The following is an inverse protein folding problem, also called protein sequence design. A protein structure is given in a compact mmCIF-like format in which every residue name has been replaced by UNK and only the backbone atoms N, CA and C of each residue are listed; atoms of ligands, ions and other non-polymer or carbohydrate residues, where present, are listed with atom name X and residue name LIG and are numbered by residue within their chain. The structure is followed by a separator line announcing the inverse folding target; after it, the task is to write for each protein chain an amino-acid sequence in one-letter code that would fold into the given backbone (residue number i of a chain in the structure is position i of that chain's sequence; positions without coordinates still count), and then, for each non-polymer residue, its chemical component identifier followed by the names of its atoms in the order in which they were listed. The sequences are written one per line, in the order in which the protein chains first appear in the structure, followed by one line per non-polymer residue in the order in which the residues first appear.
data_IF_483453556712
#
_entry.id   IF_483453556712
#
_cell.length_a   1.000
_cell.length_b   1.000
_cell.length_c   1.000
_cell.angle_alpha   90.00
_cell.angle_beta   90.00
_cell.angle_gamma   90.00
#
_symmetry.space_group_name_H-M   'P 1'
#
loop_
_entity.id
_entity.type
_entity.pdbx_description
1 polymer ?
#
# COMPACT_ATOMS: atom_id res chain seq x y z
N UNK A 1 53.77 -15.26 -49.00
CA UNK A 1 52.47 -16.01 -48.16
C UNK A 1 52.85 -16.33 -47.04
N UNK A 2 53.16 -15.87 -45.70
CA UNK A 2 53.71 -16.61 -44.40
C UNK A 2 52.34 -16.85 -43.68
N UNK A 3 51.80 -17.69 -43.32
CA UNK A 3 51.22 -17.92 -42.25
C UNK A 3 51.68 -18.01 -40.56
N UNK A 4 51.34 -16.82 -39.59
CA UNK A 4 51.51 -16.93 -38.27
C UNK A 4 50.88 -17.62 -37.37
N UNK A 5 50.81 -19.35 -36.71
CA UNK A 5 50.21 -19.50 -35.81
C UNK A 5 50.89 -19.05 -34.67
N UNK A 6 49.31 -18.59 -34.12
CA UNK A 6 49.80 -18.13 -32.44
C UNK A 6 49.12 -19.53 -31.75
N UNK A 7 50.09 -19.82 -30.72
CA UNK A 7 49.79 -20.91 -30.34
C UNK A 7 49.31 -20.69 -28.64
N UNK A 8 48.20 -21.13 -28.48
CA UNK A 8 47.93 -21.52 -27.14
C UNK A 8 48.00 -21.64 -25.65
N UNK A 9 48.86 -21.42 -25.03
CA UNK A 9 49.29 -21.31 -23.31
C UNK A 9 48.47 -21.53 -22.83
N UNK A 10 47.84 -22.81 -22.35
CA UNK A 10 47.04 -22.77 -21.11
C UNK A 10 48.11 -23.05 -20.06
N UNK A 11 47.81 -22.17 -19.17
CA UNK A 11 48.85 -22.32 -17.31
C UNK A 11 47.24 -22.73 -16.24
N UNK A 12 47.43 -23.96 -16.39
CA UNK A 12 46.64 -24.36 -15.29
C UNK A 12 47.59 -24.06 -13.73
N UNK A 13 46.82 -23.77 -13.11
CA UNK A 13 47.13 -23.16 -11.75
C UNK A 13 46.59 -24.38 -10.50
N UNK A 14 46.50 -24.83 -10.22
CA UNK A 14 46.17 -25.93 -9.34
C UNK A 14 46.25 -25.01 -7.96
N UNK A 15 45.64 -24.86 -7.26
CA UNK A 15 45.31 -23.82 -5.85
C UNK A 15 44.97 -25.06 -5.15
N UNK A 16 45.25 -24.64 -3.35
CA UNK A 16 44.70 -25.73 -2.35
C UNK A 16 43.37 -26.08 -2.10
N UNK A 17 43.58 -27.24 -1.62
CA UNK A 17 42.05 -27.65 -1.29
C UNK A 17 41.39 -26.98 0.09
N UNK A 18 40.59 -26.57 0.13
CA UNK A 18 40.14 -26.34 1.58
C UNK A 18 39.17 -24.94 2.24
N UNK A 19 38.44 -24.75 1.66
CA UNK A 19 37.91 -23.55 2.47
C UNK A 19 35.98 -23.95 2.22
N UNK A 20 35.60 -24.44 3.92
CA UNK A 20 34.19 -24.37 3.62
C UNK A 20 33.41 -23.10 3.31
N UNK A 21 33.36 -22.88 1.84
CA UNK A 21 32.54 -21.23 1.57
C UNK A 21 30.85 -21.47 2.12
N UNK A 22 30.86 -20.59 3.74
CA UNK A 22 29.77 -20.42 4.02
C UNK A 22 28.58 -19.62 2.94
N UNK A 23 27.49 -20.37 3.05
CA UNK A 23 26.51 -19.57 2.15
C UNK A 23 26.22 -18.28 2.80
N UNK A 24 26.63 -17.40 1.90
CA UNK A 24 26.28 -16.28 2.39
C UNK A 24 24.65 -16.35 2.13
N UNK A 25 23.91 -15.94 3.33
CA UNK A 25 22.32 -15.75 2.55
C UNK A 25 21.60 -14.68 1.91
N UNK A 26 21.66 -15.45 0.77
CA UNK A 26 20.41 -14.70 -0.65
C UNK A 26 20.08 -13.80 -0.02
N UNK A 27 20.24 -12.09 -0.35
CA UNK A 27 19.57 -11.24 -0.43
C UNK A 27 17.92 -11.66 -0.40
N UNK A 28 17.45 -11.96 0.31
CA UNK A 28 15.14 -11.95 -0.57
C UNK A 28 15.16 -10.45 -1.39
N UNK A 29 15.72 -10.89 -2.49
CA UNK A 29 15.44 -9.76 -3.36
C UNK A 29 13.13 -9.80 -3.64
N UNK A 30 12.85 -8.20 -2.84
CA UNK A 30 11.56 -8.00 -2.76
C UNK A 30 11.42 -8.48 -3.95
N UNK A 31 9.89 -9.45 -4.28
CA UNK A 31 9.86 -9.18 -6.01
C UNK A 31 9.04 -7.76 -6.08
N UNK A 32 9.63 -7.13 -6.85
CA UNK A 32 8.84 -5.93 -7.41
C UNK A 32 7.62 -6.52 -8.25
N UNK A 33 6.72 -6.47 -7.31
CA UNK A 33 5.36 -6.61 -8.80
C UNK A 33 5.48 -5.99 -9.33
N UNK A 34 5.28 -6.10 -10.87
CA UNK A 34 5.03 -5.49 -11.91
C UNK A 34 3.93 -4.77 -11.47
N UNK A 35 3.74 -3.15 -11.43
CA UNK A 35 2.43 -2.27 -11.45
C UNK A 35 0.81 -2.60 -12.00
N UNK A 36 0.24 -2.88 -10.94
CA UNK A 36 -1.13 -3.54 -12.00
C UNK A 36 -1.61 -2.64 -13.06
N UNK A 37 -2.09 -2.92 -13.78
CA UNK A 37 -2.50 -2.29 -15.42
C UNK A 37 -3.54 -0.85 -14.81
N UNK A 38 -4.18 -1.12 -13.98
CA UNK A 38 -5.21 -0.29 -13.37
C UNK A 38 -4.74 0.27 -11.91
N UNK A 39 -5.60 1.36 -11.30
CA UNK A 39 -5.33 1.74 -10.59
C UNK A 39 -6.10 1.02 -8.68
N UNK A 40 -7.35 0.64 -9.29
CA UNK A 40 -8.59 -0.18 -8.58
C UNK A 40 -8.03 -1.28 -7.54
N UNK A 41 -8.23 -0.51 -6.35
CA UNK A 41 -7.85 -1.50 -4.96
C UNK A 41 -8.96 -1.72 -4.15
N UNK A 42 -9.03 -2.80 -3.66
CA UNK A 42 -9.68 -3.79 -2.85
C UNK A 42 -9.66 -3.50 -1.20
N UNK A 43 -10.88 -2.90 -0.12
CA UNK A 43 -10.20 -2.65 1.00
C UNK A 43 -10.92 -3.57 1.76
N UNK A 44 -10.33 -4.30 2.60
CA UNK A 44 -10.92 -5.43 3.19
C UNK A 44 -10.53 -4.97 4.67
N UNK A 45 -11.40 -4.66 6.08
CA UNK A 45 -11.46 -4.14 7.67
C UNK A 45 -12.30 -5.00 8.30
N UNK A 46 -11.53 -6.24 8.98
CA UNK A 46 -12.45 -7.35 9.14
C UNK A 46 -13.17 -6.95 10.79
N UNK A 47 -12.49 -5.85 11.31
CA UNK A 47 -12.72 -5.40 12.94
C UNK A 47 -14.25 -4.79 12.61
N UNK A 48 -13.99 -4.12 11.63
CA UNK A 48 -15.88 -3.27 11.30
C UNK A 48 -17.10 -3.75 9.98
N UNK A 49 -16.52 -5.09 9.50
CA UNK A 49 -17.17 -5.98 8.70
C UNK A 49 -16.39 -5.41 7.43
N UNK A 50 -15.84 -4.77 6.69
CA UNK A 50 -15.73 -4.84 5.56
C UNK A 50 -14.91 -5.50 4.96
N UNK A 51 -15.39 -5.61 3.63
CA UNK A 51 -14.86 -7.24 2.88
C UNK A 51 -15.14 -6.41 1.44
N UNK A 52 -13.78 -6.54 0.88
CA UNK A 52 -13.74 -6.11 -0.82
C UNK A 52 -14.38 -5.39 -1.20
N UNK A 53 -14.33 -4.08 -0.45
CA UNK A 53 -15.05 -2.65 -0.77
C UNK A 53 -14.16 -2.32 -1.99
N UNK A 54 -14.72 -1.72 -3.21
CA UNK A 54 -14.24 -1.24 -4.21
C UNK A 54 -13.51 0.06 -3.58
N UNK A 55 -12.27 0.46 -4.46
CA UNK A 55 -11.34 1.83 -4.24
C UNK A 55 -10.86 2.80 -5.45
N UNK A 56 -12.12 3.09 -6.03
CA UNK A 56 -11.41 3.74 -7.44
C UNK A 56 -10.41 4.26 -7.00
N UNK A 57 -9.42 4.66 -7.75
CA UNK A 57 -8.60 5.76 -8.08
C UNK A 57 -9.36 7.04 -9.31
N UNK A 58 -9.37 7.73 -8.51
CA UNK A 58 -10.63 8.99 -9.10
C UNK A 58 -10.30 10.11 -7.85
N UNK A 59 -10.81 11.30 -8.45
CA UNK A 59 -11.18 12.57 -7.27
C UNK A 59 -12.70 12.94 -7.72
N UNK A 60 -13.36 12.30 -7.96
CA UNK A 60 -14.83 12.52 -8.63
C UNK A 60 -15.59 11.80 -7.56
N UNK A 61 -16.58 13.06 -6.99
CA UNK A 61 -17.22 12.99 -6.35
C UNK A 61 -18.64 11.93 -6.77
N UNK A 62 -19.15 11.58 -7.72
CA UNK A 62 -19.38 10.25 -8.45
C UNK A 62 -19.32 8.88 -7.87
N UNK A 63 -17.48 8.73 -7.92
CA UNK A 63 -17.16 7.83 -7.62
C UNK A 63 -17.21 7.85 -5.86
N UNK A 64 -16.72 8.65 -5.54
CA UNK A 64 -16.94 8.40 -3.62
C UNK A 64 -18.54 8.26 -3.39
N UNK A 65 -19.66 8.86 -4.34
CA UNK A 65 -20.57 8.25 -3.58
C UNK A 65 -21.19 7.36 -4.43
N UNK A 66 -20.65 6.38 -4.95
CA UNK A 66 -20.54 4.54 -5.17
C UNK A 66 -19.95 4.09 -4.34
N UNK A 67 -18.73 4.31 -3.66
CA UNK A 67 -17.86 3.67 -2.86
C UNK A 67 -16.78 4.17 -2.11
N UNK A 68 -15.36 3.77 -2.45
CA UNK A 68 -14.26 4.66 -2.09
C UNK A 68 -13.74 4.81 -2.70
N UNK A 69 -12.44 5.87 -2.49
CA UNK A 69 -11.69 6.78 -3.52
C UNK A 69 -9.92 6.41 -2.93
N UNK A 70 -9.13 6.28 -3.94
CA UNK A 70 -7.83 6.86 -3.42
C UNK A 70 -7.43 8.26 -4.26
N UNK A 71 -6.97 8.54 -3.49
CA UNK A 71 -6.51 10.28 -4.22
C UNK A 71 -5.55 10.10 -4.64
N UNK A 72 -5.75 9.91 -6.37
CA UNK A 72 -3.93 9.84 -7.09
C UNK A 72 -3.01 10.58 -7.08
N UNK A 73 -2.78 11.80 -6.52
CA UNK A 73 -1.67 12.55 -6.17
C UNK A 73 -0.98 11.97 -4.76
N UNK A 74 -1.85 11.15 -4.32
CA UNK A 74 -0.74 10.22 -3.06
C UNK A 74 -0.63 8.65 -3.90
N UNK A 75 0.58 7.88 -2.71
CA UNK A 75 0.94 6.76 -3.62
C UNK A 75 0.24 5.26 -3.64
N UNK A 76 0.51 4.16 -4.07
CA UNK A 76 0.08 3.07 -3.99
C UNK A 76 0.54 2.66 -3.31
N UNK A 77 0.28 0.91 -2.58
CA UNK A 77 1.05 0.20 -1.78
C UNK A 77 1.86 -0.64 -2.15
N UNK A 78 1.84 -0.69 -3.18
CA UNK A 78 3.29 -1.53 -4.03
C UNK A 78 4.74 -0.34 -3.86
N UNK A 79 4.49 0.86 -4.24
CA UNK A 79 5.48 1.77 -4.09
C UNK A 79 5.96 2.07 -2.62
N UNK A 80 7.44 1.53 -2.26
CA UNK A 80 7.83 1.85 -1.17
C UNK A 80 7.68 3.30 -0.72
N UNK A 81 7.36 3.51 0.78
CA UNK A 81 7.44 4.62 1.15
C UNK A 81 6.16 5.43 0.86
N UNK A 82 5.63 4.83 0.26
CA UNK A 82 3.76 5.35 -0.49
C UNK A 82 3.58 6.09 1.17
N UNK A 83 1.82 7.08 1.24
CA UNK A 83 1.03 6.71 1.74
C UNK A 83 0.24 6.56 0.99
N UNK A 84 -0.67 5.41 0.69
CA UNK A 84 -1.86 5.25 0.42
C UNK A 84 -2.76 5.82 0.65
N UNK A 85 -3.85 6.82 0.37
CA UNK A 85 -4.44 8.07 0.52
C UNK A 85 -6.16 7.32 0.03
N UNK A 86 -6.98 6.92 1.22
CA UNK A 86 -8.30 6.72 1.10
C UNK A 86 -9.45 7.17 1.47
N UNK A 87 -9.82 7.77 0.64
CA UNK A 87 -11.63 8.43 1.58
C UNK A 87 -12.55 7.88 1.00
N UNK A 88 -13.58 7.61 2.11
CA UNK A 88 -14.93 7.23 2.38
C UNK A 88 -16.31 8.28 2.79
N UNK A 89 -17.22 8.17 2.39
CA UNK A 89 -17.95 8.63 3.06
C UNK A 89 -18.27 8.19 4.80
N UNK A 90 -18.69 8.82 5.62
CA UNK A 90 -19.61 8.40 7.04
C UNK A 90 -20.50 7.53 7.23
N UNK A 91 -21.86 8.23 6.24
CA UNK A 91 -22.86 8.35 6.03
C UNK A 91 -22.91 7.38 4.36
N UNK A 92 -22.62 8.26 3.44
CA UNK A 92 -23.10 8.04 1.91
C UNK A 92 -24.45 7.77 1.63
N UNK A 93 -24.83 6.74 1.00
CA UNK A 93 -26.14 6.70 0.10
C UNK A 93 -26.19 5.15 0.10
N UNK A 94 -27.85 5.47 0.67
CA UNK A 94 -28.14 4.35 0.75
C UNK A 94 -28.43 3.13 -0.72
N UNK A 95 -27.77 2.31 -0.59
CA UNK A 95 -28.37 1.03 -1.82
C UNK A 95 -26.53 1.46 -2.38
N UNK A 96 -25.94 2.22 -2.19
CA UNK A 96 -24.61 2.16 -2.83
C UNK A 96 -23.37 1.38 -1.82
N UNK A 97 -22.32 1.32 -2.46
CA UNK A 97 -21.27 0.64 -1.55
C UNK A 97 -20.58 2.04 -0.38
N UNK A 98 -20.78 2.89 -1.00
CA UNK A 98 -20.77 4.38 0.19
C UNK A 98 -21.69 4.23 1.10
N UNK A 99 -22.61 3.38 1.24
CA UNK A 99 -23.46 3.42 2.56
C UNK A 99 -23.01 2.93 3.96
N UNK A 100 -22.78 3.87 4.81
CA UNK A 100 -21.78 3.56 5.53
C UNK A 100 -20.69 3.24 6.21
N UNK A 101 -19.96 3.04 4.51
CA UNK A 101 -18.77 2.61 4.62
C UNK A 101 -17.68 2.81 5.60
N UNK A 102 -17.62 4.07 6.13
CA UNK A 102 -16.75 4.10 6.91
C UNK A 102 -17.10 4.77 8.25
N UNK A 103 -19.17 4.34 8.70
CA UNK A 103 -19.11 4.58 9.41
C UNK A 103 -18.42 4.15 10.85
N UNK A 104 -18.30 3.19 10.76
CA UNK A 104 -17.22 2.59 12.54
C UNK A 104 -15.80 2.66 12.21
N UNK A 105 -15.39 4.05 11.28
CA UNK A 105 -13.51 3.42 11.14
C UNK A 105 -13.02 4.08 12.75
N UNK A 106 -14.13 4.85 13.09
CA UNK A 106 -13.68 5.01 14.77
C UNK A 106 -13.35 4.37 15.52
N UNK A 107 -13.72 2.95 15.12
CA UNK A 107 -14.09 2.41 16.20
C UNK A 107 -12.26 1.14 16.28
N UNK A 108 -11.85 1.42 15.07
CA UNK A 108 -9.88 1.21 15.23
C UNK A 108 -9.40 1.80 16.08
N UNK A 109 -8.50 0.57 16.79
CA UNK A 109 -7.55 0.76 17.07
C UNK A 109 -6.24 0.04 17.19
N UNK A 110 -4.64 0.65 17.65
CA UNK A 110 -3.66 0.37 17.38
C UNK A 110 -3.66 -1.82 17.08
N UNK A 111 -2.92 -2.16 16.33
CA UNK A 111 -2.96 -3.53 16.33
C UNK A 111 -4.20 -4.11 15.32
N UNK A 112 -5.21 -3.26 15.25
CA UNK A 112 -6.51 -4.08 13.96
C UNK A 112 -5.71 -3.31 12.61
N UNK A 113 -6.20 -4.81 11.96
CA UNK A 113 -5.67 -5.18 10.28
C UNK A 113 -7.07 -4.15 9.54
N UNK A 114 -6.04 -3.56 7.94
CA UNK A 114 -6.31 -3.02 7.28
C UNK A 114 -5.24 -4.21 6.30
N UNK A 115 -6.53 -4.71 4.92
CA UNK A 115 -5.95 -5.17 3.60
C UNK A 115 -6.66 -4.18 2.47
N UNK A 116 -5.49 -4.32 1.42
CA UNK A 116 -5.62 -4.11 0.06
C UNK A 116 -5.49 -4.75 -0.39
N UNK A 117 -6.17 -5.26 -1.80
CA UNK A 117 -5.67 -6.46 -2.92
C UNK A 117 -5.48 -5.50 -4.08
N UNK A 118 -5.00 -5.39 -4.99
CA UNK A 118 -4.76 -4.72 -6.53
C UNK A 118 -5.28 -5.90 -7.20
N UNK A 119 -5.82 -4.67 -8.51
CA UNK A 119 -6.26 -5.94 -9.65
C UNK A 119 -5.68 -6.76 -9.97
N UNK A 120 -4.51 -7.05 -10.05
CA UNK A 120 -3.67 -8.13 -10.25
C UNK A 120 -3.76 -8.99 -9.31
N UNK A 121 -4.17 -8.92 -7.73
CA UNK A 121 -4.17 -9.84 -6.65
C UNK A 121 -3.47 -9.97 -5.97
N UNK A 122 -2.31 -8.43 -6.24
CA UNK A 122 -1.43 -8.68 -5.05
C UNK A 122 -1.89 -7.66 -3.70
N UNK A 123 -1.13 -8.54 -2.56
CA UNK A 123 -1.76 -8.04 -1.01
C UNK A 123 -1.33 -7.11 -0.54
N UNK A 124 -1.73 -6.63 0.24
CA UNK A 124 -0.92 -5.31 1.12
C UNK A 124 -1.44 -5.65 2.48
N UNK A 125 -1.02 -6.05 3.46
CA UNK A 125 -1.17 -6.02 5.04
C UNK A 125 -0.93 -4.68 5.46
N UNK A 126 -1.64 -3.96 6.22
CA UNK A 126 -1.64 -2.84 7.39
C UNK A 126 -1.86 -3.56 8.85
N UNK A 127 -1.04 -2.87 9.75
CA UNK A 127 -1.36 -2.40 11.03
C UNK A 127 -1.77 -1.40 11.38
N UNK A 128 -2.86 -1.21 12.03
CA UNK A 128 -3.19 0.15 12.85
C UNK A 128 -2.57 0.96 13.89
N UNK A 129 -2.11 1.99 13.20
CA UNK A 129 -0.62 2.68 14.25
C UNK A 129 -1.17 3.80 15.24
N UNK A 130 -2.50 4.34 14.35
CA UNK A 130 -2.82 5.96 15.01
C UNK A 130 -4.18 6.07 14.22
N UNK A 131 -5.01 7.26 15.37
CA UNK A 131 -6.17 8.04 14.67
C UNK A 131 -5.78 9.22 15.41
N UNK A 132 -5.62 10.20 13.68
CA UNK A 132 -6.07 11.59 14.20
C UNK A 132 -7.29 12.18 13.67
N UNK A 133 -7.83 13.57 14.32
CA UNK A 133 -8.68 14.04 13.90
C UNK A 133 -8.03 15.07 13.55
N UNK A 134 -8.05 16.20 12.04
CA UNK A 134 -7.73 17.28 11.87
C UNK A 134 -8.79 18.04 11.02
N UNK A 135 -8.82 19.44 10.61
CA UNK A 135 -9.27 20.19 9.81
C UNK A 135 -9.47 19.90 8.52
N UNK A 136 -10.41 20.63 7.85
CA UNK A 136 -10.78 19.63 6.33
C UNK A 136 -9.76 20.80 5.88
N UNK A 137 -8.86 21.89 6.00
CA UNK A 137 -8.29 21.98 4.79
C UNK A 137 -6.68 21.26 5.23
N UNK A 138 -6.45 20.40 6.13
CA UNK A 138 -5.48 20.15 6.51
C UNK A 138 -4.55 19.06 5.73
N UNK A 139 -4.12 19.41 4.99
CA UNK A 139 -3.38 18.54 3.44
C UNK A 139 -2.24 17.68 3.74
N UNK A 140 -1.38 17.89 5.65
CA UNK A 140 -0.31 17.73 5.72
C UNK A 140 -0.76 16.04 6.27
N UNK A 141 -2.11 15.50 6.25
CA UNK A 141 -1.98 13.64 6.71
C UNK A 141 -1.95 13.23 5.07
N UNK A 142 -2.00 14.01 3.72
CA UNK A 142 -1.59 13.51 2.59
C UNK A 142 -0.10 12.94 2.34
N UNK A 143 0.82 13.48 3.02
CA UNK A 143 2.20 13.39 2.43
C UNK A 143 2.57 12.11 3.10
N UNK A 144 3.28 11.45 2.60
CA UNK A 144 4.70 10.69 2.82
C UNK A 144 4.92 10.52 4.67
N UNK A 145 5.17 9.65 5.15
CA UNK A 145 5.86 9.12 6.32
C UNK A 145 7.36 9.07 5.98
N UNK A 146 8.39 9.68 6.31
CA UNK A 146 9.72 9.05 5.67
C UNK A 146 9.78 8.14 6.65
N UNK A 147 10.80 6.61 5.53
CA UNK A 147 11.03 6.02 6.27
C UNK A 147 9.38 4.50 6.53
N UNK A 148 8.43 5.09 5.94
CA UNK A 148 7.67 4.35 6.63
C UNK A 148 6.15 4.03 4.99
N UNK A 149 5.88 2.64 4.91
CA UNK A 149 4.52 2.89 4.10
C UNK A 149 3.27 2.53 4.77
N UNK A 150 2.36 3.40 4.54
CA UNK A 150 1.59 3.43 5.28
C UNK A 150 -0.06 3.31 4.22
N UNK A 151 -1.17 3.10 5.16
CA UNK A 151 -2.41 3.30 4.17
C UNK A 151 -2.95 4.67 4.97
N UNK A 152 -3.38 5.57 5.14
CA UNK A 152 -4.64 6.78 5.44
C UNK A 152 -6.00 6.55 4.94
N UNK A 153 -6.65 5.83 6.03
CA UNK A 153 -8.46 5.86 5.33
C UNK A 153 -8.80 7.46 6.12
N UNK A 154 -9.85 8.33 5.63
CA UNK A 154 -10.15 9.19 6.13
C UNK A 154 -11.69 9.33 5.81
N UNK A 155 -12.38 10.01 6.70
CA UNK A 155 -13.91 9.84 6.71
C UNK A 155 -14.16 11.66 7.30
N UNK A 156 -15.65 12.21 7.24
CA UNK A 156 -15.92 12.88 8.14
C UNK A 156 -16.29 12.74 10.04
N UNK A 157 -16.23 13.95 10.57
CA UNK A 157 -16.12 13.27 11.86
C UNK A 157 -17.79 13.31 12.09
N UNK A 158 -18.32 12.90 13.22
CA UNK A 158 -19.52 13.26 13.36
C UNK A 158 -19.67 14.04 15.22
N UNK A 159 -20.69 14.62 15.27
CA UNK A 159 -22.42 14.92 14.56
C UNK A 159 -22.49 15.87 13.34
N UNK A 160 -21.14 16.73 13.52
CA UNK A 160 -21.22 18.01 12.49
C UNK A 160 -20.71 17.74 11.57
N UNK A 161 -19.90 16.95 10.75
CA UNK A 161 -19.19 16.72 9.77
C UNK A 161 -17.66 18.01 9.59
N UNK A 162 -17.56 19.05 10.52
CA UNK A 162 -16.63 19.69 10.64
C UNK A 162 -15.01 19.46 10.75
N UNK A 163 -14.92 18.60 10.72
CA UNK A 163 -13.39 17.64 10.52
C UNK A 163 -13.53 16.43 10.16
N UNK A 164 -12.23 15.91 9.78
CA UNK A 164 -11.70 14.72 8.97
C UNK A 164 -11.26 13.81 10.03
N UNK A 165 -11.78 12.58 10.36
CA UNK A 165 -11.13 11.46 10.95
C UNK A 165 -10.27 10.83 10.07
N UNK A 166 -9.12 10.60 10.33
CA UNK A 166 -8.00 9.83 9.79
C UNK A 166 -7.24 8.33 10.37
N UNK A 167 -8.07 7.22 10.30
CA UNK A 167 -7.03 6.12 10.99
C UNK A 167 -6.06 6.10 9.38
N UNK A 168 -4.42 5.90 10.54
CA UNK A 168 -3.66 4.62 9.66
C UNK A 168 -3.07 4.07 10.08
N UNK A 169 -2.48 2.85 9.12
CA UNK A 169 -1.84 1.75 9.26
C UNK A 169 -0.77 2.23 8.54
N UNK A 170 0.24 1.19 9.12
CA UNK A 170 1.79 0.85 8.80
C UNK A 170 2.00 -0.73 7.86
N UNK A 171 2.18 -0.69 6.71
CA UNK A 171 2.71 -2.21 5.99
C UNK A 171 3.16 -3.09 6.77
N UNK A 172 2.58 -4.32 6.69
CA UNK A 172 3.60 -5.33 7.86
C UNK A 172 3.82 -6.61 7.13
N UNK A 173 3.32 -7.13 5.39
CA UNK A 173 3.23 -7.50 4.58
C UNK A 173 3.01 -7.49 3.39
#
# INVERSE_FOLDING_TARGET
MVLVGLGLVVLFLVGPPGGTAGSVPTEIEAEYTEAPADGTLYLTIPKIGLEDVEVYDSLSEERLDESTIHLPETGFPWQPGANTYIAGHRMGFFGTGSFLVFFRLNELSSGDEIMLEDASGGRYAYRVTESLVVGPEDTSVLHPVPGRSIVSLQTCTLPDYTDRLVVRGELVA
#
